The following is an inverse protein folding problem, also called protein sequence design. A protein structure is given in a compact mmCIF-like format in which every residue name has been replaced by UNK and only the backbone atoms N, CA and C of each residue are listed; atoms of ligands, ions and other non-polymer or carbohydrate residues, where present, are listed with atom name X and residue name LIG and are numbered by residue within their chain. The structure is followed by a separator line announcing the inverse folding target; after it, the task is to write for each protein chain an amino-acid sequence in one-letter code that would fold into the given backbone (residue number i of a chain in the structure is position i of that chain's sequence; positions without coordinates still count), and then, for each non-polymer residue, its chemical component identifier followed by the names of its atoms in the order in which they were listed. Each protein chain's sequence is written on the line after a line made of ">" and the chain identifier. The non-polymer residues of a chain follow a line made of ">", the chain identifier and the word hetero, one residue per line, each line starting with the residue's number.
data_IF_526423266167
#
_entry.id   IF_526423266167
#
_cell.length_a   1.000
_cell.length_b   1.000
_cell.length_c   1.000
_cell.angle_alpha   90.00
_cell.angle_beta   90.00
_cell.angle_gamma   90.00
#
_symmetry.space_group_name_H-M   'P 1'
#
loop_
_entity.id
_entity.type
_entity.pdbx_description
1 polymer ?
#
# COMPACT_ATOMS: atom_id res chain seq x y z
N UNK A 1 4.78 20.05 -10.35
CA UNK A 1 4.64 18.73 -10.04
C UNK A 1 5.06 17.66 -9.64
N UNK A 2 5.86 16.64 -8.86
CA UNK A 2 6.95 15.97 -9.10
C UNK A 2 6.11 14.71 -9.52
N UNK A 3 7.25 13.94 -10.22
CA UNK A 3 7.04 12.80 -10.85
C UNK A 3 6.59 11.72 -10.60
N UNK A 4 5.92 10.66 -10.74
CA UNK A 4 6.12 9.05 -10.20
C UNK A 4 7.43 8.96 -9.67
N UNK A 5 8.61 9.05 -10.63
CA UNK A 5 10.15 8.38 -10.09
C UNK A 5 10.24 9.33 -9.10
N UNK A 6 9.91 10.57 -8.94
CA UNK A 6 10.24 11.09 -7.93
C UNK A 6 9.79 11.05 -6.35
N UNK A 7 8.53 10.86 -6.24
CA UNK A 7 7.58 10.02 -5.44
C UNK A 7 7.80 8.61 -5.03
N UNK A 8 8.23 7.19 -5.77
CA UNK A 8 9.07 6.21 -5.39
C UNK A 8 10.35 7.02 -4.99
N UNK A 9 11.10 7.46 -5.09
CA UNK A 9 12.37 8.04 -4.52
C UNK A 9 12.48 8.33 -3.27
N UNK A 10 11.04 8.74 -2.74
CA UNK A 10 10.80 9.63 -1.43
C UNK A 10 10.39 8.31 -0.95
N UNK A 11 9.71 7.58 -1.01
CA UNK A 11 9.22 6.18 -0.54
C UNK A 11 10.29 5.28 -0.67
N UNK A 12 11.07 5.14 -1.16
CA UNK A 12 12.38 3.94 -1.05
C UNK A 12 13.49 4.72 0.10
N UNK A 13 13.24 6.23 0.02
CA UNK A 13 13.99 6.90 1.47
C UNK A 13 13.50 6.47 2.37
N UNK A 14 12.23 6.35 2.52
CA UNK A 14 11.10 6.25 4.11
C UNK A 14 11.38 4.56 4.25
N UNK A 15 11.69 3.62 3.56
CA UNK A 15 10.74 2.77 3.47
C UNK A 15 11.99 1.53 3.21
N UNK A 16 12.98 1.68 2.05
CA UNK A 16 13.88 1.06 1.76
C UNK A 16 14.75 0.52 2.89
N UNK A 17 14.57 0.73 3.74
CA UNK A 17 15.56 0.51 4.74
C UNK A 17 14.90 -0.96 5.79
N UNK A 18 13.46 -0.67 5.63
CA UNK A 18 12.66 -1.50 6.56
C UNK A 18 13.04 -3.15 5.98
N UNK A 19 13.02 -4.06 7.20
CA UNK A 19 13.59 -5.09 6.84
C UNK A 19 12.66 -6.30 6.15
N UNK A 20 13.15 -7.21 5.56
CA UNK A 20 12.23 -8.30 5.33
C UNK A 20 12.38 -8.97 6.67
N UNK A 21 10.95 -9.02 6.36
CA UNK A 21 10.15 -10.62 8.77
C UNK A 21 10.51 -11.78 7.61
N UNK A 22 10.67 -12.95 8.35
CA UNK A 22 10.93 -14.12 7.64
C UNK A 22 9.29 -14.22 7.65
N UNK A 23 8.12 -14.27 8.40
CA UNK A 23 7.04 -14.72 7.90
C UNK A 23 6.16 -13.07 7.84
N UNK A 24 5.22 -12.87 6.78
CA UNK A 24 4.17 -11.63 6.63
C UNK A 24 3.21 -11.90 7.16
N UNK A 25 2.47 -13.38 7.64
CA UNK A 25 1.02 -13.18 8.30
C UNK A 25 1.70 -14.16 9.71
N UNK A 26 0.35 -13.93 10.36
CA UNK A 26 0.57 -15.41 11.88
C UNK A 26 -0.16 -16.23 11.03
N UNK A 27 1.14 -16.78 10.06
CA UNK A 27 0.55 -18.15 9.06
C UNK A 27 0.54 -20.01 10.26
N UNK A 28 0.82 -19.54 11.36
CA UNK A 28 0.28 -20.58 12.20
C UNK A 28 -1.17 -20.87 12.69
N UNK A 29 -2.10 -19.40 12.29
CA UNK A 29 -3.51 -19.05 12.54
C UNK A 29 -4.60 -20.29 11.68
N UNK A 30 -4.31 -20.56 10.32
CA UNK A 30 -5.38 -21.17 9.61
C UNK A 30 -4.37 -21.44 8.47
N UNK A 31 -4.73 -21.67 7.35
CA UNK A 31 -4.47 -22.26 6.09
C UNK A 31 -4.20 -21.07 5.17
N UNK A 32 -5.38 -20.43 5.08
CA UNK A 32 -5.50 -19.08 4.51
C UNK A 32 -4.08 -18.43 4.87
N UNK A 33 -4.08 -18.18 5.66
CA UNK A 33 -2.99 -17.23 6.65
C UNK A 33 -1.62 -17.49 6.41
N UNK A 34 -1.65 -19.00 6.22
CA UNK A 34 0.08 -19.61 5.65
C UNK A 34 0.14 -19.56 4.25
N UNK A 35 -1.04 -19.79 3.36
CA UNK A 35 -1.16 -19.46 2.05
C UNK A 35 -0.69 -18.21 1.29
N UNK A 36 -1.22 -16.91 2.26
CA UNK A 36 -1.01 -15.40 1.93
C UNK A 36 0.65 -15.47 2.42
N UNK A 37 0.75 -15.80 3.38
CA UNK A 37 2.21 -15.85 3.70
C UNK A 37 3.74 -16.63 2.81
N UNK A 38 2.78 -17.74 2.23
CA UNK A 38 3.74 -18.14 1.23
C UNK A 38 4.10 -17.32 0.10
N UNK A 39 2.83 -16.75 -0.20
CA UNK A 39 2.56 -15.43 -1.32
C UNK A 39 3.94 -14.74 -1.27
N UNK A 40 3.53 -13.74 -0.24
CA UNK A 40 4.48 -13.08 0.14
C UNK A 40 6.13 -13.50 0.60
N UNK A 41 6.22 -14.15 1.11
CA UNK A 41 7.51 -14.87 0.68
C UNK A 41 8.37 -15.05 -0.40
N UNK A 42 7.38 -15.84 -1.39
CA UNK A 42 7.75 -15.91 -2.45
C UNK A 42 8.51 -14.76 -3.57
N UNK A 43 7.87 -13.49 -2.85
CA UNK A 43 8.22 -12.24 -3.63
C UNK A 43 9.32 -11.43 -3.25
N UNK A 44 9.37 -10.83 -3.52
CA UNK A 44 10.19 -9.80 -3.63
C UNK A 44 9.84 -8.00 -3.90
N UNK A 45 10.43 -7.18 -3.52
CA UNK A 45 9.55 -5.71 -3.63
C UNK A 45 9.83 -5.39 -5.30
N UNK A 46 10.98 -5.97 -6.05
CA UNK A 46 10.96 -5.51 -7.55
C UNK A 46 9.78 -7.33 -8.07
N UNK A 47 9.97 -8.04 -7.58
CA UNK A 47 8.78 -9.17 -8.47
C UNK A 47 6.89 -9.12 -7.46
N UNK A 48 7.12 -8.43 -6.89
CA UNK A 48 5.60 -8.22 -6.36
C UNK A 48 4.81 -7.67 -7.76
N UNK A 49 3.92 -8.38 -7.74
CA UNK A 49 3.36 -7.86 -9.00
C UNK A 49 1.38 -7.54 -8.46
N UNK A 50 1.06 -6.88 -9.81
CA UNK A 50 -0.91 -6.72 -9.22
C UNK A 50 -1.98 -7.98 -8.89
N UNK A 51 -1.40 -8.81 -9.77
CA UNK A 51 -2.24 -10.40 -9.39
C UNK A 51 -1.90 -10.89 -8.19
N UNK A 52 -0.43 -10.72 -7.17
CA UNK A 52 -0.35 -11.37 -6.13
C UNK A 52 -1.12 -10.50 -4.88
N UNK A 53 -1.67 -9.14 -5.23
CA UNK A 53 -2.42 -8.62 -4.25
C UNK A 53 -3.31 -7.75 -4.46
N UNK A 54 -4.11 -8.21 -5.94
CA UNK A 54 -5.34 -7.13 -6.37
C UNK A 54 -6.37 -7.65 -6.39
N UNK A 55 -6.44 -8.72 -5.67
CA UNK A 55 -7.80 -9.55 -5.47
C UNK A 55 -8.44 -9.34 -4.01
N UNK A 56 -9.45 -8.64 -4.38
CA UNK A 56 -10.04 -8.01 -3.44
C UNK A 56 -10.78 -9.11 -2.34
N UNK A 57 -10.98 -10.60 -2.64
CA UNK A 57 -11.69 -11.49 -2.57
C UNK A 57 -10.61 -12.37 -1.56
N UNK A 58 -9.17 -12.28 -1.97
CA UNK A 58 -7.88 -12.90 -1.75
C UNK A 58 -6.63 -11.96 -1.69
N UNK A 59 -6.85 -10.79 -0.81
CA UNK A 59 -5.69 -9.78 -0.83
C UNK A 59 -4.87 -10.18 0.54
N UNK A 60 -3.55 -10.83 0.37
CA UNK A 60 -2.39 -11.42 1.10
C UNK A 60 -2.09 -9.97 2.11
N UNK A 61 -2.29 -8.73 1.80
CA UNK A 61 -1.99 -7.62 2.52
C UNK A 61 -3.26 -7.62 3.71
N UNK A 62 -4.41 -7.52 3.50
CA UNK A 62 -5.15 -7.93 4.69
C UNK A 62 -4.97 -8.52 5.66
N UNK A 63 -3.81 -9.43 5.86
CA UNK A 63 -3.00 -10.12 6.99
C UNK A 63 -1.89 -9.81 6.95
N UNK A 64 -1.48 -9.12 6.48
CA UNK A 64 -0.01 -8.78 7.18
C UNK A 64 0.52 -8.13 7.66
N UNK A 65 1.15 -8.33 8.25
CA UNK A 65 1.94 -7.49 10.14
C UNK A 65 2.07 -6.22 9.57
N UNK A 66 2.59 -5.22 10.32
CA UNK A 66 3.06 -3.73 9.99
C UNK A 66 4.27 -4.19 9.45
N UNK A 67 5.22 -4.67 9.53
CA UNK A 67 6.59 -4.95 9.10
C UNK A 67 6.57 -5.00 7.67
N UNK A 68 5.84 -6.18 7.35
CA UNK A 68 5.40 -6.91 6.51
C UNK A 68 5.04 -5.77 5.50
N UNK A 69 3.86 -5.15 5.52
CA UNK A 69 3.44 -3.83 4.39
C UNK A 69 4.57 -3.15 4.90
N UNK A 70 5.33 -2.71 5.64
CA UNK A 70 6.45 -1.54 5.62
C UNK A 70 7.48 -2.37 4.86
N UNK A 71 7.61 -3.48 4.45
CA UNK A 71 8.62 -4.17 3.59
C UNK A 71 8.16 -3.45 2.18
N UNK A 72 6.87 -3.94 2.12
CA UNK A 72 6.72 -4.12 0.60
C UNK A 72 5.66 -2.56 -0.06
N UNK A 73 5.84 -1.97 1.01
CA UNK A 73 4.87 -0.36 0.87
C UNK A 73 5.68 0.24 -0.56
N UNK A 74 7.29 0.18 -1.40
CA UNK A 74 7.80 1.01 -1.97
C UNK A 74 7.15 -0.07 -2.99
N UNK A 75 7.39 -1.22 -3.18
CA UNK A 75 6.48 -2.06 -4.49
C UNK A 75 4.40 -1.56 -4.33
N UNK A 76 4.10 -1.75 -3.30
CA UNK A 76 2.95 -1.06 -3.48
C UNK A 76 2.44 0.16 -3.87
N UNK A 77 3.12 0.96 -3.33
CA UNK A 77 3.31 2.46 -4.22
C UNK A 77 3.50 2.28 -5.82
N UNK A 78 4.35 1.76 -5.99
CA UNK A 78 4.46 1.22 -7.85
C UNK A 78 3.93 0.73 -8.50
N UNK A 79 3.09 -0.28 -7.56
CA UNK A 79 1.47 -1.13 -7.91
C UNK A 79 0.29 0.58 -8.31
N UNK A 80 0.09 1.18 -7.26
CA UNK A 80 -0.77 2.03 -7.18
C UNK A 80 -0.58 3.40 -8.02
N UNK A 81 0.76 3.64 -8.30
CA UNK A 81 1.03 4.46 -9.85
C UNK A 81 0.95 3.95 -10.86
N UNK A 82 0.58 2.95 -11.03
CA UNK A 82 0.55 2.32 -12.74
C UNK A 82 -0.99 2.29 -13.09
N UNK A 83 -0.70 2.59 -14.29
CA UNK A 83 -2.59 2.44 -14.94
C UNK A 83 -2.88 1.11 -14.72
N UNK A 84 -4.45 1.04 -14.28
CA UNK A 84 -5.13 0.21 -14.28
C UNK A 84 -5.24 -1.05 -15.46
N UNK A 85 -5.11 -2.54 -14.90
CA UNK A 85 -5.23 -3.41 -15.64
C UNK A 85 -6.75 -3.83 -15.70
N UNK A 86 -7.23 -4.82 -16.87
CA UNK A 86 -7.82 -4.81 -17.09
C UNK A 86 -8.46 -6.01 -16.06
N UNK A 87 -8.14 -7.14 -15.50
CA UNK A 87 -8.07 -7.92 -14.82
C UNK A 87 -8.35 -7.44 -13.74
N UNK A 88 -7.69 -6.67 -12.67
CA UNK A 88 -7.41 -6.04 -11.31
C UNK A 88 -7.95 -4.91 -11.12
N UNK A 89 -8.22 -4.58 -11.66
CA UNK A 89 -8.75 -2.70 -12.16
C UNK A 89 -7.25 -1.57 -11.75
N UNK A 90 -7.63 -1.06 -10.87
CA UNK A 90 -6.15 0.08 -10.53
C UNK A 90 -5.92 -0.03 -8.86
N UNK A 91 -4.75 -0.90 -8.91
CA UNK A 91 -4.32 -0.76 -7.26
C UNK A 91 -4.71 -0.01 -6.54
N UNK A 92 -4.75 1.38 -6.70
CA UNK A 92 -4.63 2.41 -5.71
C UNK A 92 -6.09 2.78 -4.82
N UNK A 93 -6.77 2.13 -5.19
CA UNK A 93 -8.46 2.08 -4.53
C UNK A 93 -7.99 0.85 -3.34
N UNK A 94 -7.52 -1.01 -3.28
CA UNK A 94 -7.48 -1.34 -2.71
C UNK A 94 -6.09 -1.00 -1.86
N UNK A 95 -4.99 -0.21 -2.31
CA UNK A 95 -4.30 0.37 -1.00
C UNK A 95 -4.56 1.47 -0.24
N UNK A 96 -6.05 2.27 -0.85
CA UNK A 96 -6.26 3.28 0.05
C UNK A 96 -7.60 2.90 0.86
N UNK A 97 -7.93 1.28 0.86
CA UNK A 97 -8.47 1.16 1.71
C UNK A 97 -7.35 -0.12 2.77
N UNK A 98 -6.29 -0.45 2.65
CA UNK A 98 -5.48 -0.54 3.60
C UNK A 98 -4.90 0.92 4.57
N UNK A 99 -4.74 1.34 3.77
CA UNK A 99 -4.36 2.58 4.35
C UNK A 99 -5.39 4.13 5.14
N UNK A 100 -6.44 3.46 4.97
CA UNK A 100 -7.72 3.45 5.53
C UNK A 100 -8.66 3.14 6.49
N UNK A 101 -8.44 2.05 6.63
CA UNK A 101 -9.15 0.99 7.43
C UNK A 101 -8.91 1.27 8.97
N UNK A 102 -9.92 1.40 9.98
CA UNK A 102 -9.27 1.61 11.25
C UNK A 102 -8.63 3.11 11.85
N UNK A 103 -8.71 3.76 10.38
CA UNK A 103 -8.36 5.21 10.64
C UNK A 103 -7.12 5.76 11.81
N UNK A 104 -7.18 6.30 12.71
CA UNK A 104 -6.15 6.48 13.94
C UNK A 104 -5.80 5.00 14.77
N UNK A 105 -6.67 4.36 13.97
CA UNK A 105 -6.28 2.97 14.89
C UNK A 105 -5.86 2.40 13.91
N UNK A 106 -5.56 2.16 12.54
CA UNK A 106 -4.70 1.42 11.35
C UNK A 106 -3.35 1.36 11.69
N UNK A 107 -3.46 -0.17 12.09
CA UNK A 107 -2.50 -0.74 12.63
C UNK A 107 -0.73 -0.34 11.93
N UNK A 108 -1.17 0.11 10.61
CA UNK A 108 0.11 0.81 9.29
C UNK A 108 0.55 2.11 10.00
N UNK A 109 -0.82 2.69 10.30
CA UNK A 109 -0.19 4.38 10.36
C UNK A 109 0.71 4.30 11.99
N UNK A 110 -0.16 3.31 12.96
CA UNK A 110 0.75 3.12 14.41
C UNK A 110 2.02 2.71 14.45
N UNK A 111 2.43 2.34 13.13
CA UNK A 111 4.06 1.57 13.24
C UNK A 111 4.67 2.17 12.43
N UNK A 112 4.13 3.21 11.51
CA UNK A 112 4.87 4.11 10.95
C UNK A 112 5.50 5.38 11.62
N UNK A 113 7.02 5.59 11.61
CA UNK A 113 7.31 6.66 11.77
C UNK A 113 6.98 8.01 10.92
N UNK A 114 7.15 9.51 11.59
CA UNK A 114 6.86 10.64 11.26
C UNK A 114 7.47 10.59 9.54
N UNK A 115 8.58 10.38 9.45
CA UNK A 115 9.28 10.20 7.85
C UNK A 115 8.57 9.09 6.84
N UNK A 116 8.11 8.44 7.34
CA UNK A 116 7.17 6.80 6.52
C UNK A 116 5.69 7.46 6.62
N UNK A 117 5.08 8.30 7.40
CA UNK A 117 4.10 8.88 7.23
C UNK A 117 4.10 10.11 6.04
N UNK A 118 4.39 10.94 6.25
CA UNK A 118 4.93 11.95 5.32
C UNK A 118 5.28 11.34 4.24
N UNK A 119 5.89 10.42 3.51
CA UNK A 119 6.41 9.90 2.33
C UNK A 119 4.64 9.00 2.29
N UNK A 120 3.75 8.62 2.68
CA UNK A 120 2.48 7.80 2.36
C UNK A 120 1.38 9.41 1.82
N UNK A 121 1.72 10.12 2.66
CA UNK A 121 0.73 11.38 2.84
C UNK A 121 0.96 11.90 1.57
N UNK A 122 2.64 12.20 0.81
CA UNK A 122 2.64 12.62 -0.61
C UNK A 122 2.45 11.81 -1.78
N UNK A 123 2.85 10.45 -1.66
CA UNK A 123 2.12 9.24 -2.53
C UNK A 123 0.64 9.51 -2.77
N UNK A 124 0.05 10.10 -1.75
CA UNK A 124 -1.61 9.81 -1.57
C UNK A 124 -2.17 11.38 -2.30
N UNK A 125 -1.25 12.23 -1.73
CA UNK A 125 -1.36 13.53 -2.87
C UNK A 125 -1.01 13.70 -3.86
N UNK A 126 -0.09 13.24 -4.67
CA UNK A 126 0.80 12.97 -5.87
C UNK A 126 -0.45 12.15 -7.00
N UNK A 127 -1.26 11.20 -6.34
CA UNK A 127 -2.72 10.65 -6.95
C UNK A 127 -3.65 11.29 -7.12
N UNK A 128 -4.05 12.12 -5.46
CA UNK A 128 -5.24 12.76 -6.18
C UNK A 128 -4.87 14.30 -7.47
N UNK A 129 -3.44 14.87 -7.43
CA UNK A 129 -3.21 15.59 -8.60
C UNK A 129 -3.35 15.19 -9.68
N UNK A 130 -2.66 13.95 -9.84
CA UNK A 130 -2.27 13.13 -11.39
C UNK A 130 -3.72 12.03 -11.85
N UNK A 131 -4.18 11.77 -10.99
CA UNK A 131 -5.32 10.89 -11.46
C UNK A 131 -6.76 10.51 -10.74
N UNK A 132 -6.85 12.16 -11.28
CA UNK A 132 -8.12 12.58 -10.52
C UNK A 132 -9.32 12.12 -10.92
N UNK A 133 -9.43 12.22 -12.50
CA UNK A 133 -9.99 11.13 -13.58
C UNK A 133 -10.27 9.84 -13.18
N UNK A 134 -9.22 8.92 -12.74
CA UNK A 134 -9.25 7.44 -12.31
C UNK A 134 -10.01 7.38 -10.90
N UNK A 135 -9.72 8.77 -9.68
CA UNK A 135 -10.73 8.39 -8.92
C UNK A 135 -11.60 8.83 -8.86
N UNK A 136 -12.29 9.85 -9.60
CA UNK A 136 -13.74 9.97 -9.68
C UNK A 136 -14.46 8.84 -10.40
N UNK A 137 -13.86 8.09 -11.34
CA UNK A 137 -14.38 6.95 -12.08
C UNK A 137 -14.35 5.84 -10.99
N UNK A 138 -13.86 5.53 -10.22
CA UNK A 138 -13.38 4.59 -9.08
C UNK A 138 -14.80 5.16 -7.79
N UNK A 139 -15.41 6.69 -8.00
CA UNK A 139 -16.16 7.53 -6.75
C UNK A 139 -15.20 7.01 -5.86
N UNK A 140 -13.77 7.15 -5.49
CA UNK A 140 -13.49 7.00 -4.47
C UNK A 140 -13.10 8.84 -3.84
N UNK A 141 -12.99 9.97 -4.35
CA UNK A 141 -12.42 11.17 -4.42
C UNK A 141 -12.55 12.00 -2.70
N UNK A 142 -13.68 11.45 -1.39
CA UNK A 142 -13.55 12.05 -0.51
C UNK A 142 -12.92 11.04 0.28
N UNK A 143 -12.27 9.57 -0.09
CA UNK A 143 -11.90 8.66 0.72
C UNK A 143 -10.25 9.11 0.47
N UNK A 144 -9.91 9.40 -0.69
CA UNK A 144 -8.96 9.58 -1.14
C UNK A 144 -8.37 11.11 -0.12
N UNK A 145 -9.23 12.33 -0.01
CA UNK A 145 -8.64 13.14 0.32
C UNK A 145 -8.83 12.88 1.92
N UNK A 146 -9.59 12.42 2.64
CA UNK A 146 -9.72 11.78 3.86
C UNK A 146 -8.43 11.19 4.58
N UNK A 147 -7.85 9.89 3.47
CA UNK A 147 -7.04 9.14 3.89
C UNK A 147 -5.76 10.19 3.91
N UNK A 148 -5.70 11.47 2.85
CA UNK A 148 -4.60 12.31 2.71
C UNK A 148 -4.23 12.82 3.99
N UNK A 149 -5.69 13.33 5.03
CA UNK A 149 -5.52 14.29 5.64
C UNK A 149 -5.26 13.49 7.17
N UNK A 150 -5.84 12.10 7.08
CA UNK A 150 -5.13 11.27 8.31
C UNK A 150 -3.54 10.93 8.50
N UNK A 151 -3.09 10.64 7.42
CA UNK A 151 -1.61 10.39 6.95
C UNK A 151 -0.42 11.75 7.01
N UNK A 152 -1.25 13.29 6.45
CA UNK A 152 -0.54 14.03 6.66
C UNK A 152 -0.47 14.73 7.96
N UNK A 153 -1.42 14.20 8.98
CA UNK A 153 -1.24 14.89 10.61
C UNK A 153 -0.08 14.36 11.54
N UNK A 154 1.24 14.88 11.22
CA UNK A 154 2.22 14.91 11.66
C UNK A 154 2.46 15.62 12.68
#
# INVERSE_FOLDING_TARGET
>A
MSTDAEILAAIDAAFGAAPRPEHFTNHTHCCECAEHDDVLRSRTRETLQHADVGNPGWDPICFTSAEGFAYYFPALARLALAEPSREHGWYADQLLFHLSSGFKENTYYLHCDADRRAAVARLLGHLIQTRTALIEDYAAADEFLRCHELWGEA
#
